data_IF_467323461510
#
_entry.id   IF_467323461510
#
_cell.length_a   1.000
_cell.length_b   1.000
_cell.length_c   1.000
_cell.angle_alpha   90.00
_cell.angle_beta   90.00
_cell.angle_gamma   90.00
#
_symmetry.space_group_name_H-M   'P 1'
#
loop_
_entity.id
_entity.type
_entity.pdbx_description
1 polymer ?
#
# COMPACT_ATOMS: atom_id res chain seq x y z
N UNK A 1 2.22 -14.35 -23.96
CA UNK A 1 1.02 -13.58 -23.32
C UNK A 1 -0.48 -14.51 -22.42
N UNK A 2 -0.46 -13.82 -21.40
CA UNK A 2 -1.57 -14.41 -20.47
C UNK A 2 -2.84 -14.20 -21.06
N UNK A 3 -3.88 -15.05 -21.53
CA UNK A 3 -4.85 -14.67 -22.65
C UNK A 3 -6.12 -13.99 -20.94
N UNK A 4 -6.33 -12.68 -21.87
CA UNK A 4 -7.62 -12.49 -21.28
C UNK A 4 -8.17 -12.84 -20.11
N UNK A 5 -8.48 -14.08 -20.09
CA UNK A 5 -9.47 -14.73 -19.59
C UNK A 5 -8.46 -15.46 -18.54
N UNK A 6 -7.27 -15.92 -19.10
CA UNK A 6 -6.57 -16.12 -17.49
C UNK A 6 -6.36 -15.05 -16.17
N UNK A 7 -6.36 -13.60 -16.73
CA UNK A 7 -6.50 -12.55 -15.63
C UNK A 7 -7.79 -12.72 -15.43
N UNK A 8 -8.62 -12.86 -16.15
CA UNK A 8 -10.02 -12.29 -15.25
C UNK A 8 -10.62 -13.55 -14.33
N UNK A 9 -9.76 -14.84 -14.77
CA UNK A 9 -10.52 -15.83 -13.79
C UNK A 9 -9.29 -15.78 -12.65
N UNK A 10 -7.98 -15.23 -12.71
CA UNK A 10 -7.52 -14.89 -11.39
C UNK A 10 -7.96 -13.87 -10.57
N UNK A 11 -8.42 -12.91 -11.38
CA UNK A 11 -9.15 -11.82 -10.29
C UNK A 11 -10.78 -12.41 -9.67
N UNK A 12 -11.28 -13.37 -10.15
CA UNK A 12 -12.30 -14.23 -9.79
C UNK A 12 -12.15 -14.90 -8.24
N UNK A 13 -10.94 -15.95 -8.54
CA UNK A 13 -10.45 -16.93 -7.90
C UNK A 13 -9.75 -16.07 -6.79
N UNK A 14 -9.24 -14.96 -6.98
CA UNK A 14 -8.87 -14.44 -5.26
C UNK A 14 -9.29 -14.32 -4.17
N UNK A 15 -9.00 -15.17 -3.11
CA UNK A 15 -9.84 -15.44 -2.07
C UNK A 15 -10.47 -14.06 -1.22
N UNK A 16 -9.88 -12.75 -1.46
CA UNK A 16 -10.14 -11.45 -0.90
C UNK A 16 -11.76 -10.77 -2.21
N UNK A 17 -11.67 -11.45 -3.13
CA UNK A 17 -12.83 -10.88 -4.24
C UNK A 17 -13.93 -12.38 -4.14
N UNK A 18 -13.51 -13.32 -4.56
CA UNK A 18 -14.46 -14.58 -4.18
C UNK A 18 -15.28 -14.54 -3.04
N UNK A 19 -14.70 -14.11 -1.42
CA UNK A 19 -15.80 -14.64 -0.30
C UNK A 19 -16.88 -13.77 -0.55
N UNK A 20 -16.25 -12.23 -0.60
CA UNK A 20 -17.73 -11.62 -0.63
C UNK A 20 -18.41 -11.65 -2.20
N UNK A 21 -18.24 -11.73 -2.87
CA UNK A 21 -18.93 -12.47 -4.15
C UNK A 21 -20.06 -13.55 -3.53
N UNK A 22 -19.32 -14.55 -3.21
CA UNK A 22 -20.47 -16.11 -2.39
C UNK A 22 -21.45 -15.30 -1.47
N UNK A 23 -20.54 -14.77 -0.80
CA UNK A 23 -21.55 -14.41 0.70
C UNK A 23 -23.15 -13.58 -0.04
N UNK A 24 -22.52 -12.44 -1.34
CA UNK A 24 -23.41 -11.61 -1.71
C UNK A 24 -24.28 -12.55 -2.31
N UNK A 25 -24.24 -13.11 -3.39
CA UNK A 25 -24.46 -14.26 -3.96
C UNK A 25 -25.83 -15.33 -3.08
N UNK A 26 -25.17 -15.32 -1.84
CA UNK A 26 -25.80 -16.09 -1.07
C UNK A 26 -26.95 -15.25 -0.51
N UNK A 27 -27.00 -14.24 -0.48
CA UNK A 27 -27.43 -13.15 0.27
C UNK A 27 -28.96 -12.70 -0.80
N UNK A 28 -28.48 -12.57 -2.15
CA UNK A 28 -29.23 -12.23 -2.97
C UNK A 28 -30.25 -14.04 -3.16
N UNK A 29 -29.89 -14.77 -3.12
CA UNK A 29 -30.46 -15.91 -3.08
C UNK A 29 -31.46 -15.89 -2.23
N UNK A 30 -31.26 -16.09 -0.90
CA UNK A 30 -32.27 -15.89 -0.07
C UNK A 30 -33.64 -14.45 0.07
N UNK A 31 -32.92 -13.54 -0.11
CA UNK A 31 -33.77 -12.35 -0.40
C UNK A 31 -34.75 -12.40 -1.94
N UNK A 32 -34.26 -13.08 -3.05
CA UNK A 32 -35.03 -13.76 -3.70
C UNK A 32 -36.11 -14.55 -3.70
N UNK A 33 -35.75 -15.71 -2.44
CA UNK A 33 -36.53 -16.82 -2.32
C UNK A 33 -37.45 -15.92 -1.43
N UNK A 34 -37.48 -14.85 -0.55
CA UNK A 34 -38.46 -14.16 0.37
C UNK A 34 -39.11 -13.42 -0.24
N UNK A 35 -38.49 -12.68 -1.21
CA UNK A 35 -39.68 -11.94 -1.74
C UNK A 35 -40.50 -12.53 -2.83
N UNK A 36 -39.92 -13.80 -3.53
CA UNK A 36 -40.87 -14.85 -3.94
C UNK A 36 -42.13 -14.87 -3.11
N UNK A 37 -41.76 -15.51 -1.58
CA UNK A 37 -42.93 -16.37 -0.63
C UNK A 37 -43.81 -15.16 -0.34
N UNK A 38 -43.09 -13.77 -0.31
CA UNK A 38 -44.20 -12.46 0.30
C UNK A 38 -45.28 -11.89 -1.24
N UNK A 39 -44.44 -12.16 -2.59
CA UNK A 39 -45.25 -11.56 -3.54
C UNK A 39 -46.21 -12.97 -3.82
N UNK A 40 -46.05 -14.37 -3.56
CA UNK A 40 -46.72 -15.66 -3.90
C UNK A 40 -48.01 -15.24 -2.81
N UNK A 41 -47.89 -15.33 -1.65
CA UNK A 41 -48.73 -15.49 -0.92
C UNK A 41 -49.39 -14.09 -0.63
N UNK A 42 -49.21 -12.72 -1.30
CA UNK A 42 -50.08 -11.48 -1.82
C UNK A 42 -50.89 -11.99 -2.65
N UNK A 43 -50.71 -12.30 -3.55
CA UNK A 43 -51.55 -12.68 -4.76
C UNK A 43 -52.36 -14.40 -4.17
N UNK A 44 -51.96 -15.06 -4.08
CA UNK A 44 -52.63 -16.24 -3.62
C UNK A 44 -53.99 -16.29 -2.65
N UNK A 45 -53.17 -15.46 -1.34
CA UNK A 45 -54.34 -15.75 0.33
C UNK A 45 -54.88 -13.92 0.17
N UNK A 46 -55.29 -13.58 -0.28
CA UNK A 46 -56.48 -12.33 -0.18
C UNK A 46 -57.21 -12.59 0.74
N UNK A 47 -57.52 -13.87 1.58
CA UNK A 47 -58.68 -13.62 2.72
C UNK A 47 -58.43 -14.68 3.77
N UNK A 48 -57.32 -14.86 3.95
CA UNK A 48 -56.68 -15.58 4.81
C UNK A 48 -56.04 -14.65 6.17
N UNK A 49 -56.53 -14.56 7.59
CA UNK A 49 -55.69 -13.55 8.62
C UNK A 49 -54.69 -14.26 8.73
N UNK A 50 -54.39 -15.17 8.59
CA UNK A 50 -53.04 -15.94 8.49
C UNK A 50 -51.62 -15.66 7.90
N UNK A 51 -51.91 -15.35 6.17
CA UNK A 51 -51.13 -15.20 5.62
C UNK A 51 -50.38 -13.95 6.03
N UNK A 52 -50.77 -12.66 6.25
CA UNK A 52 -50.45 -11.48 7.05
C UNK A 52 -49.47 -11.63 7.65
N UNK A 53 -49.53 -12.45 9.08
CA UNK A 53 -49.17 -13.09 10.20
C UNK A 53 -47.61 -13.66 9.50
N UNK A 54 -47.90 -14.52 8.84
CA UNK A 54 -46.64 -15.56 8.22
C UNK A 54 -45.90 -14.21 6.96
N UNK A 55 -46.36 -13.39 6.15
CA UNK A 55 -45.35 -12.38 5.95
C UNK A 55 -44.74 -11.65 6.55
N UNK A 56 -45.01 -11.06 8.03
CA UNK A 56 -44.61 -10.66 8.63
C UNK A 56 -43.55 -11.33 9.43
N UNK A 57 -43.40 -12.22 9.49
CA UNK A 57 -42.53 -13.25 10.16
C UNK A 57 -41.28 -13.25 8.99
N UNK A 58 -41.73 -13.54 8.06
CA UNK A 58 -40.46 -13.35 6.84
C UNK A 58 -39.92 -12.11 6.79
N UNK A 59 -40.44 -11.23 6.88
CA UNK A 59 -39.68 -9.50 7.03
C UNK A 59 -38.97 -9.50 8.09
N UNK A 60 -39.69 -10.05 9.46
CA UNK A 60 -38.87 -9.55 10.30
C UNK A 60 -37.64 -10.97 10.39
N UNK A 61 -37.71 -12.01 9.83
CA UNK A 61 -36.62 -12.85 10.22
C UNK A 61 -35.46 -12.45 9.23
N UNK A 62 -35.68 -12.13 7.50
CA UNK A 62 -35.04 -11.52 6.79
C UNK A 62 -34.30 -10.18 7.31
N UNK A 63 -34.83 -8.87 7.70
CA UNK A 63 -34.36 -8.44 8.33
C UNK A 63 -33.20 -8.60 9.57
N UNK A 64 -33.23 -9.21 10.30
CA UNK A 64 -32.65 -9.84 11.32
C UNK A 64 -31.27 -10.34 10.84
N UNK A 65 -31.59 -11.59 9.83
CA UNK A 65 -30.23 -12.18 8.83
C UNK A 65 -29.77 -11.05 8.11
N UNK A 66 -29.99 -9.80 7.79
CA UNK A 66 -29.33 -9.14 6.90
C UNK A 66 -28.58 -8.37 7.75
N UNK A 67 -29.56 -7.79 9.25
CA UNK A 67 -28.52 -6.98 10.11
C UNK A 67 -27.54 -7.74 10.49
N UNK A 68 -27.45 -8.94 11.03
CA UNK A 68 -26.47 -9.66 11.86
C UNK A 68 -25.47 -10.01 10.81
N UNK A 69 -25.77 -10.08 9.59
CA UNK A 69 -24.65 -10.06 8.65
C UNK A 69 -23.91 -9.00 8.22
N UNK A 70 -24.83 -7.99 8.11
CA UNK A 70 -23.83 -6.58 8.33
C UNK A 70 -22.89 -6.52 9.44
N UNK A 71 -23.16 -6.92 10.27
CA UNK A 71 -22.57 -6.79 11.67
C UNK A 71 -21.04 -7.76 11.57
N UNK A 72 -21.81 -8.48 10.81
CA UNK A 72 -20.39 -9.61 11.13
C UNK A 72 -19.31 -9.26 9.62
N UNK A 73 -20.07 -9.26 8.93
CA UNK A 73 -19.01 -7.88 7.80
C UNK A 73 -18.40 -6.89 8.50
N UNK A 74 -19.19 -5.86 8.70
CA UNK A 74 -18.26 -4.50 9.74
C UNK A 74 -17.79 -5.16 10.50
N UNK A 75 -17.80 -5.99 11.14
CA UNK A 75 -16.54 -6.63 12.67
C UNK A 75 -15.66 -7.12 11.66
N UNK A 76 -15.98 -8.16 10.44
CA UNK A 76 -14.84 -8.85 9.17
C UNK A 76 -13.98 -7.43 9.23
N UNK A 77 -14.12 -6.37 8.47
CA UNK A 77 -13.81 -5.06 8.15
C UNK A 77 -12.87 -4.34 8.88
N UNK A 78 -13.53 -4.58 10.55
CA UNK A 78 -12.56 -3.98 11.65
C UNK A 78 -11.56 -4.95 11.94
N UNK A 79 -11.10 -5.60 11.72
CA UNK A 79 -10.16 -6.53 11.86
C UNK A 79 -8.73 -6.35 10.58
N UNK A 80 -9.27 -5.52 9.27
CA UNK A 80 -8.76 -4.89 8.41
C UNK A 80 -8.64 -3.66 8.39
N UNK A 81 -8.86 -2.98 9.13
CA UNK A 81 -7.98 -2.23 9.29
C UNK A 81 -6.84 -1.90 9.81
N UNK A 82 -5.60 -1.13 9.30
CA UNK A 82 -4.56 -1.25 9.17
C UNK A 82 -4.05 -0.88 10.78
N UNK A 83 -3.36 -1.57 11.49
CA UNK A 83 -3.04 -1.57 12.68
C UNK A 83 -2.02 0.42 12.20
N UNK A 84 -2.62 1.47 13.01
CA UNK A 84 -2.23 2.47 12.87
C UNK A 84 -0.37 2.29 12.36
N UNK A 85 -0.45 2.68 10.90
CA UNK A 85 1.04 2.13 10.37
C UNK A 85 1.63 4.14 11.08
N UNK A 86 1.65 4.42 12.12
CA UNK A 86 3.01 5.52 12.44
C UNK A 86 3.24 5.78 14.04
N UNK A 87 3.93 4.66 14.75
CA UNK A 87 5.13 4.81 15.60
C UNK A 87 6.07 5.60 14.89
N UNK A 88 5.85 6.61 14.73
CA UNK A 88 7.53 7.93 13.98
C UNK A 88 8.30 7.75 15.03
N UNK A 89 9.21 6.83 14.43
CA UNK A 89 10.74 6.48 14.91
C UNK A 89 11.41 7.03 14.01
N UNK A 90 12.55 7.83 14.69
CA UNK A 90 13.83 8.07 13.70
C UNK A 90 14.56 6.93 12.91
N UNK A 91 14.79 6.58 11.69
CA UNK A 91 15.09 5.58 11.39
C UNK A 91 16.79 5.56 11.51
N UNK A 92 16.86 4.09 11.53
CA UNK A 92 18.39 3.30 12.57
C UNK A 92 19.18 3.82 11.00
N UNK A 93 20.57 4.52 11.36
CA UNK A 93 21.45 4.76 9.90
C UNK A 93 21.69 3.65 9.56
N UNK A 94 21.26 3.36 7.92
CA UNK A 94 21.66 1.98 6.90
C UNK A 94 23.19 2.90 6.31
N UNK A 95 23.56 1.69 5.47
CA UNK A 95 24.48 1.80 4.34
C UNK A 95 24.61 2.36 3.27
N UNK A 96 23.28 1.83 2.82
CA UNK A 96 22.53 2.43 1.66
C UNK A 96 21.75 3.29 2.01
N UNK A 97 20.90 4.39 1.08
CA UNK A 97 20.47 5.12 0.85
C UNK A 97 19.73 5.31 -0.46
N UNK A 98 18.41 4.72 -0.71
CA UNK A 98 17.87 5.75 -2.25
C UNK A 98 16.64 6.60 -2.25
N UNK A 99 17.07 7.57 -2.80
CA UNK A 99 16.09 9.20 -2.96
C UNK A 99 15.65 9.72 -4.10
N UNK A 100 14.58 10.23 -4.32
CA UNK A 100 14.18 10.50 -5.51
C UNK A 100 13.76 11.95 -5.09
N UNK A 101 15.33 12.30 -6.28
CA UNK A 101 15.29 13.93 -6.19
C UNK A 101 14.19 15.25 -6.97
N UNK A 102 14.05 15.57 -5.96
CA UNK A 102 12.78 16.84 -6.20
C UNK A 102 13.46 18.15 -5.57
N UNK A 103 13.76 18.13 -4.44
CA UNK A 103 14.10 19.24 -3.70
C UNK A 103 15.24 18.71 -3.25
N UNK A 104 16.21 20.23 -3.22
CA UNK A 104 17.52 19.47 -2.73
C UNK A 104 17.63 19.36 -1.08
N UNK A 105 16.59 20.30 -0.29
CA UNK A 105 17.10 19.80 1.00
C UNK A 105 16.40 18.84 1.70
N UNK A 106 15.53 17.86 1.39
CA UNK A 106 14.65 16.79 2.03
C UNK A 106 16.05 15.99 1.79
N UNK A 107 16.83 15.41 0.31
CA UNK A 107 17.62 14.80 0.37
C UNK A 107 18.88 15.17 1.29
N UNK A 108 19.33 16.23 1.59
CA UNK A 108 19.98 16.62 2.13
C UNK A 108 20.10 16.14 3.54
N UNK A 109 18.81 16.42 3.92
CA UNK A 109 18.57 16.27 5.42
C UNK A 109 18.56 14.54 5.40
N UNK A 110 18.11 14.06 4.71
CA UNK A 110 18.13 12.10 4.84
C UNK A 110 19.80 11.80 4.51
N UNK A 111 20.31 12.10 3.68
CA UNK A 111 21.90 12.22 3.44
C UNK A 111 22.36 12.15 4.80
N UNK A 112 22.30 13.66 5.35
CA UNK A 112 23.15 14.04 6.91
C UNK A 112 22.67 12.88 7.73
N UNK A 113 21.69 12.78 7.88
CA UNK A 113 21.17 11.72 8.91
C UNK A 113 22.19 10.53 8.82
N UNK A 114 22.10 9.96 7.67
CA UNK A 114 22.68 8.64 7.87
C UNK A 114 24.21 8.88 7.46
N UNK A 115 25.08 10.21 7.19
CA UNK A 115 26.34 9.95 6.93
C UNK A 115 27.33 9.39 7.71
N UNK A 116 27.37 8.96 8.80
CA UNK A 116 28.13 8.52 9.61
C UNK A 116 28.33 6.81 9.26
N UNK A 117 27.20 6.63 8.61
CA UNK A 117 27.43 5.10 8.13
C UNK A 117 26.98 4.77 6.68
N UNK A 118 26.63 5.75 5.95
CA UNK A 118 26.29 5.85 4.44
C UNK A 118 27.88 5.57 3.72
N UNK A 119 27.39 4.40 3.08
CA UNK A 119 28.55 4.17 1.84
C UNK A 119 28.00 4.25 0.64
N UNK A 120 26.83 4.11 0.38
CA UNK A 120 25.82 4.14 -0.79
C UNK A 120 24.89 4.99 -1.11
N UNK A 121 24.83 5.99 -2.38
CA UNK A 121 23.79 6.50 -2.57
C UNK A 121 23.36 6.98 -3.72
N UNK A 122 22.02 6.40 -3.93
CA UNK A 122 21.30 5.99 -5.18
C UNK A 122 20.23 7.53 -5.35
N UNK A 123 20.31 8.30 -6.42
CA UNK A 123 19.68 9.28 -6.99
C UNK A 123 19.03 9.02 -8.16
N UNK A 124 17.60 9.21 -7.89
CA UNK A 124 16.86 9.09 -9.30
C UNK A 124 16.13 10.17 -9.73
N UNK A 125 16.50 10.91 -10.74
CA UNK A 125 16.09 11.70 -11.04
C UNK A 125 15.31 11.83 -12.62
N UNK A 126 14.79 12.92 -12.85
CA UNK A 126 14.50 12.79 -14.04
C UNK A 126 15.57 14.21 -15.21
N UNK A 127 15.09 14.61 -16.30
CA UNK A 127 15.71 15.60 -16.79
C UNK A 127 15.73 16.84 -16.14
N UNK A 128 14.72 17.12 -15.48
CA UNK A 128 14.94 18.44 -14.77
C UNK A 128 15.14 18.29 -13.31
N UNK A 129 15.46 17.23 -12.83
CA UNK A 129 16.26 17.30 -11.51
C UNK A 129 17.28 17.04 -11.55
N UNK A 130 18.04 16.69 -13.00
CA UNK A 130 19.34 16.17 -13.25
C UNK A 130 20.68 17.34 -12.75
N UNK A 131 20.19 18.16 -12.67
CA UNK A 131 21.63 19.32 -12.13
C UNK A 131 21.47 19.21 -10.96
N UNK A 132 20.30 19.17 -10.14
CA UNK A 132 19.86 19.19 -8.67
C UNK A 132 20.75 17.77 -8.50
N UNK A 133 20.26 16.91 -8.62
CA UNK A 133 20.97 15.44 -8.42
C UNK A 133 22.62 15.11 -8.75
N UNK A 134 22.97 16.01 -9.81
CA UNK A 134 24.41 16.09 -9.86
C UNK A 134 25.18 17.08 -8.83
N UNK A 135 24.43 18.50 -8.60
CA UNK A 135 24.89 19.21 -7.52
C UNK A 135 25.08 18.58 -6.17
N UNK A 136 23.84 17.94 -5.54
CA UNK A 136 23.88 17.29 -4.75
C UNK A 136 25.11 15.50 -4.39
N UNK A 137 25.26 15.64 -5.53
CA UNK A 137 26.48 14.60 -5.45
C UNK A 137 28.21 14.91 -5.52
N UNK A 138 28.32 16.10 -6.17
CA UNK A 138 29.24 16.87 -5.83
C UNK A 138 29.71 17.63 -4.78
N UNK A 139 28.35 18.01 -3.58
CA UNK A 139 28.47 18.19 -2.27
C UNK A 139 29.43 17.71 -1.42
N UNK A 140 29.05 16.90 -1.86
CA UNK A 140 29.68 15.25 -0.94
C UNK A 140 30.62 14.49 -1.57
N UNK A 141 31.10 15.38 -2.83
CA UNK A 141 32.61 14.79 -3.03
C UNK A 141 33.65 15.12 -2.07
N UNK A 142 34.28 13.95 -1.96
CA UNK A 142 35.59 13.76 -0.90
C UNK A 142 35.16 13.46 0.32
N UNK A 143 33.56 12.60 0.83
CA UNK A 143 32.83 11.73 1.18
C UNK A 143 33.23 10.25 1.12
N UNK A 144 33.51 9.71 1.91
CA UNK A 144 33.25 7.89 1.76
C UNK A 144 31.91 7.81 1.13
N UNK A 145 31.24 8.25 0.75
CA UNK A 145 29.78 8.05 0.11
C UNK A 145 29.59 8.07 -1.42
N UNK A 146 29.41 7.04 -2.27
CA UNK A 146 29.67 6.58 -3.10
C UNK A 146 28.12 6.42 -3.81
N UNK A 147 28.38 8.07 -4.71
CA UNK A 147 26.93 8.60 -5.90
C UNK A 147 26.67 7.49 -7.16
N UNK A 148 25.50 7.27 -7.23
CA UNK A 148 24.91 6.63 -8.68
C UNK A 148 23.59 7.37 -8.69
N UNK A 149 24.00 7.94 -10.38
CA UNK A 149 22.72 8.87 -10.77
C UNK A 149 22.22 7.81 -11.89
N UNK A 150 20.73 7.37 -11.16
CA UNK A 150 19.83 6.88 -12.02
C UNK A 150 18.47 7.62 -12.91
N UNK A 151 18.49 7.73 -14.22
CA UNK A 151 17.45 8.39 -15.17
C UNK A 151 16.45 7.63 -14.57
N UNK A 152 14.91 8.26 -15.13
CA UNK A 152 13.80 7.81 -15.02
C UNK A 152 13.00 8.72 -16.12
N UNK A 153 12.30 7.94 -16.71
CA UNK A 153 12.21 8.37 -18.28
C UNK A 153 10.86 9.37 -18.15
N UNK A 154 10.35 8.43 -17.52
CA UNK A 154 8.73 8.77 -17.53
C UNK A 154 8.19 9.04 -15.76
N UNK A 155 8.02 10.43 -15.33
CA UNK A 155 8.09 10.40 -13.92
C UNK A 155 6.46 9.76 -13.57
N UNK A 156 5.58 10.13 -14.75
CA UNK A 156 4.46 9.51 -14.09
C UNK A 156 3.86 7.63 -14.55
N UNK A 157 5.04 7.21 -14.77
CA UNK A 157 4.80 5.44 -13.95
C UNK A 157 5.32 5.20 -13.39
N UNK A 158 4.51 4.68 -12.45
CA UNK A 158 5.27 3.83 -11.02
C UNK A 158 5.90 2.67 -11.57
N UNK A 159 5.77 1.97 -12.58
CA UNK A 159 6.44 0.38 -12.98
C UNK A 159 8.16 0.86 -13.20
N UNK A 160 7.98 2.12 -13.95
CA UNK A 160 9.85 2.48 -14.37
C UNK A 160 10.54 2.40 -12.74
N UNK A 161 9.77 3.81 -11.93
CA UNK A 161 10.75 3.57 -10.69
C UNK A 161 10.64 2.03 -9.36
N UNK A 162 9.51 1.38 -9.68
CA UNK A 162 10.01 0.08 -9.31
C UNK A 162 10.92 -0.78 -10.14
N UNK A 163 10.80 -0.49 -11.25
CA UNK A 163 11.96 -1.43 -12.26
C UNK A 163 13.09 -1.43 -11.59
N UNK A 164 13.44 -0.03 -11.63
CA UNK A 164 15.06 0.87 -10.89
C UNK A 164 15.20 0.37 -9.94
N UNK A 165 14.20 0.46 -8.66
CA UNK A 165 14.36 0.00 -7.40
C UNK A 165 14.84 -1.51 -7.15
N UNK A 166 14.19 -2.01 -8.25
CA UNK A 166 14.06 -3.24 -8.20
C UNK A 166 15.18 -3.91 -8.36
N UNK A 167 16.12 -3.20 -9.55
CA UNK A 167 17.36 -4.12 -10.14
C UNK A 167 18.54 -3.26 -8.91
N UNK A 168 18.35 -2.09 -8.18
CA UNK A 168 19.18 -1.53 -7.42
C UNK A 168 19.26 -2.83 -6.36
N UNK A 169 18.13 -3.05 -6.03
CA UNK A 169 18.23 -4.22 -4.50
C UNK A 169 18.73 -5.46 -5.55
N UNK A 170 18.69 -6.03 -6.72
CA UNK A 170 19.25 -7.07 -7.56
C UNK A 170 20.96 -6.82 -7.73
N UNK A 171 21.39 -5.83 -7.77
CA UNK A 171 22.64 -5.35 -7.86
C UNK A 171 23.49 -4.94 -6.48
N UNK A 172 22.89 -5.27 -5.39
CA UNK A 172 23.30 -4.51 -4.03
C UNK A 172 25.28 -4.84 -3.64
N UNK A 173 25.89 -4.14 -3.40
CA UNK A 173 27.38 -5.02 -3.04
C UNK A 173 27.55 -6.36 -2.47
N UNK A 174 28.21 -6.75 -3.06
CA UNK A 174 28.59 -8.62 -2.38
C UNK A 174 28.46 -8.14 -0.48
N UNK A 175 27.56 -8.91 0.25
CA UNK A 175 27.57 -9.03 1.33
C UNK A 175 25.85 -8.06 1.95
N UNK A 176 25.70 -7.72 0.85
CA UNK A 176 24.96 -6.33 1.46
C UNK A 176 23.80 -6.94 0.93
N UNK A 177 22.74 -6.53 2.30
CA UNK A 177 21.11 -7.09 2.37
C UNK A 177 19.92 -5.87 1.90
N UNK A 178 18.84 -5.96 1.50
CA UNK A 178 18.28 -4.94 1.27
C UNK A 178 17.57 -4.73 2.43
N UNK A 179 18.23 -5.11 3.27
CA UNK A 179 17.19 -4.19 4.69
C UNK A 179 18.76 -3.34 5.35
N UNK A 180 20.16 -3.34 4.48
CA UNK A 180 21.13 -2.30 5.04
C UNK A 180 20.81 -1.09 3.97
N UNK A 181 19.47 -1.59 3.49
CA UNK A 181 19.72 0.33 2.08
C UNK A 181 18.48 0.70 2.82
N UNK A 182 18.36 1.67 3.30
CA UNK A 182 17.31 2.78 3.30
C UNK A 182 16.50 2.80 1.42
N UNK A 183 15.29 2.88 1.89
CA UNK A 183 14.33 3.52 0.38
C UNK A 183 13.50 5.04 1.04
N UNK A 184 14.09 6.25 0.97
CA UNK A 184 13.12 7.26 1.27
C UNK A 184 12.13 7.86 -0.04
N UNK A 185 11.08 7.50 0.37
CA UNK A 185 9.64 8.21 -0.71
C UNK A 185 9.60 9.30 -0.86
N UNK A 186 10.01 10.54 -0.41
CA UNK A 186 10.04 11.79 -0.19
C UNK A 186 10.80 11.81 -1.50
N UNK A 187 9.70 12.92 -2.19
CA UNK A 187 10.50 13.11 -3.33
C UNK A 187 9.98 13.29 -4.75
N UNK A 188 10.25 13.96 -5.76
CA UNK A 188 9.53 13.79 -7.36
C UNK A 188 8.34 13.66 -7.28
N UNK A 189 7.60 12.36 -7.41
CA UNK A 189 5.55 12.71 -7.52
C UNK A 189 5.07 11.32 -6.91
N UNK A 190 3.99 11.17 -6.28
CA UNK A 190 3.50 10.13 -6.13
C UNK A 190 3.26 9.24 -6.28
N UNK A 191 3.65 8.89 -7.96
CA UNK A 191 3.48 7.83 -8.63
C UNK A 191 5.60 7.23 -8.17
N UNK A 192 6.00 7.79 -8.39
CA UNK A 192 7.52 7.67 -7.89
C UNK A 192 7.58 6.84 -6.24
N UNK A 193 6.87 7.42 -5.27
CA UNK A 193 6.63 6.77 -3.76
C UNK A 193 6.45 5.43 -4.10
N UNK A 194 4.80 5.20 -5.09
CA UNK A 194 4.53 4.05 -4.73
C UNK A 194 5.15 3.22 -5.24
N UNK A 195 6.01 3.38 -6.76
CA UNK A 195 6.82 2.66 -6.75
C UNK A 195 8.04 2.17 -6.05
N UNK A 196 8.48 3.28 -5.72
CA UNK A 196 9.45 2.61 -4.25
C UNK A 196 9.06 1.92 -3.39
N UNK A 197 7.79 2.56 -2.62
CA UNK A 197 6.81 1.52 -1.67
C UNK A 197 7.15 0.01 -2.34
N UNK A 198 6.23 -0.20 -3.36
CA UNK A 198 6.02 -1.94 -4.06
C UNK A 198 7.05 -2.78 -3.70
N UNK A 199 8.33 -1.20 -4.82
CA UNK A 199 9.77 -2.53 -4.60
C UNK A 199 10.16 -2.87 -3.75
N UNK A 200 9.93 -1.90 -2.74
CA UNK A 200 10.55 -2.49 -1.40
C UNK A 200 9.53 -3.18 -0.53
N UNK A 201 8.22 -3.86 -0.27
CA UNK A 201 7.27 -4.60 0.49
C UNK A 201 8.24 -5.97 0.01
N UNK A 202 8.79 -6.18 -1.33
CA UNK A 202 9.63 -7.83 -1.26
C UNK A 202 11.32 -7.60 -1.63
N UNK A 203 11.56 -6.93 -1.31
CA UNK A 203 12.35 -8.06 -0.10
C UNK A 203 12.36 -7.87 0.80
N UNK A 204 11.35 -7.17 1.87
CA UNK A 204 11.20 -6.30 2.85
C UNK A 204 12.46 -5.17 3.36
N UNK A 205 12.57 -4.42 2.58
CA UNK A 205 13.33 -3.11 2.74
C UNK A 205 12.77 -2.10 3.47
N UNK A 206 13.93 -1.59 4.38
CA UNK A 206 12.80 -0.64 5.25
C UNK A 206 12.70 0.52 4.25
N UNK A 207 11.76 1.65 4.91
CA UNK A 207 11.56 3.08 4.34
C UNK A 207 11.38 3.99 5.04
N UNK A 208 11.62 5.24 4.47
CA UNK A 208 11.57 6.32 5.39
C UNK A 208 10.63 7.30 5.01
N UNK A 209 10.28 8.22 5.44
CA UNK A 209 9.96 9.78 5.04
C UNK A 209 10.78 10.96 5.97
N UNK A 210 10.93 11.83 4.71
CA UNK A 210 11.57 13.36 5.24
C UNK A 210 10.75 13.82 5.04
N UNK A 211 10.32 14.51 6.17
CA UNK A 211 8.84 15.62 6.23
C UNK A 211 9.48 17.09 6.35
N UNK A 212 8.38 17.40 5.31
CA UNK A 212 8.55 19.17 5.73
C UNK A 212 8.03 19.48 6.48
N UNK A 213 8.94 20.97 7.29
CA UNK A 213 8.50 21.52 8.39
C UNK A 213 7.20 22.14 8.65
N UNK A 214 6.40 21.89 8.91
CA UNK A 214 4.79 22.40 8.65
C UNK A 214 4.91 24.06 9.13
N UNK A 215 5.87 24.37 9.86
CA UNK A 215 5.69 25.87 10.24
C UNK A 215 6.99 26.35 9.35
N UNK A 216 7.94 26.00 8.78
CA UNK A 216 8.70 26.81 7.62
C UNK A 216 9.00 25.61 6.31
N UNK A 217 8.03 25.81 5.47
CA UNK A 217 7.70 25.25 4.36
C UNK A 217 9.03 24.95 3.32
N UNK A 218 10.38 25.19 3.35
CA UNK A 218 11.54 25.13 3.05
C UNK A 218 12.68 24.42 3.67
N UNK A 219 12.43 24.07 4.90
CA UNK A 219 13.18 23.20 5.76
C UNK A 219 12.31 21.93 6.15
N UNK A 220 13.14 20.81 5.98
CA UNK A 220 12.69 19.39 6.92
C UNK A 220 12.68 19.10 7.81
N UNK A 221 12.14 18.27 8.42
CA UNK A 221 11.98 17.30 9.73
C UNK A 221 13.19 16.67 9.90
N UNK A 222 13.85 16.00 10.59
CA UNK A 222 14.57 14.28 10.82
C UNK A 222 13.28 13.66 10.16
N UNK A 223 14.38 12.32 8.98
CA UNK A 223 13.35 11.10 8.73
C UNK A 223 13.23 10.59 9.50
N UNK A 224 11.56 10.06 9.09
CA UNK A 224 10.78 9.05 10.18
C UNK A 224 11.27 7.83 9.31
N UNK A 225 10.83 6.67 10.05
CA UNK A 225 11.19 5.06 9.73
C UNK A 225 9.89 4.81 9.37
N UNK A 226 9.15 4.26 8.29
CA UNK A 226 7.93 3.44 8.30
C UNK A 226 8.16 1.92 8.82
N UNK A 227 7.85 1.66 9.36
CA UNK A 227 7.78 0.07 9.93
C UNK A 227 6.33 -0.28 9.01
N UNK A 228 6.94 -1.40 8.33
CA UNK A 228 5.50 -2.23 7.68
C UNK A 228 5.61 -3.36 8.45
N UNK A 229 4.75 -3.50 9.71
CA UNK A 229 4.48 -4.42 9.87
C UNK A 229 3.40 -5.28 9.58
N UNK A 230 4.16 -6.43 9.17
CA UNK A 230 3.00 -7.73 8.55
C UNK A 230 2.15 -8.16 9.95
N UNK A 231 1.01 -7.80 9.48
CA UNK A 231 -0.18 -7.82 10.60
C UNK A 231 -0.65 -9.66 9.63
N UNK A 232 0.18 -10.65 9.78
CA UNK A 232 -0.28 -12.20 9.78
C UNK A 232 -0.15 -12.50 11.42
N UNK A 233 -1.48 -12.45 12.08
CA UNK A 233 -1.27 -13.28 13.28
C UNK A 233 -1.67 -14.59 13.23
N UNK A 234 -0.31 -15.15 13.18
CA UNK A 234 -0.25 -16.64 12.47
C UNK A 234 -1.24 -17.10 13.67
N UNK A 235 -2.32 -17.59 13.36
CA UNK A 235 -3.47 -18.29 14.05
C UNK A 235 -2.77 -19.34 13.96
N UNK A 236 -2.53 -19.06 15.44
CA UNK A 236 -2.40 -20.70 16.00
C UNK A 236 -3.26 -22.38 15.77
N UNK A 237 -2.30 -23.01 15.37
CA UNK A 237 -3.00 -24.50 15.07
C UNK A 237 -3.18 -24.68 16.32
#
# INVERSE_FOLDING_TARGET
>A
MRSPFSKAASIFFNPETLLPFLIGSIFLAVLGSAVWEVLFSLVTDLNDKNALAAAIQLAIGSLLIFLLSVLLFARGLKQLEPETLADARTPIKHRGLILLVSREEPCRVAIQHHADRLERCWLLHSDQTKAMAVAIADTYSGNRISFKLIHVNDIYDPMEFFQHIRRIYGQLPTGWTPQQVMADYTGMTAHGSVGMVLASLSPKAPLQYTPVNPNCSNESMTPIEIALRSSVKSAKR
#
